data_IF_004222554087
#
_entry.id   IF_004222554087
#
_cell.length_a   1.000
_cell.length_b   1.000
_cell.length_c   1.000
_cell.angle_alpha   90.00
_cell.angle_beta   90.00
_cell.angle_gamma   90.00
#
_symmetry.space_group_name_H-M   'P 1'
#
loop_
_entity.id
_entity.type
_entity.pdbx_description
1 polymer ?
#
# COMPACT_ATOMS: atom_id res chain seq x y z
N UNK A 1 -7.10 8.11 0.31
CA UNK A 1 -6.39 6.55 1.03
C UNK A 1 -6.69 6.01 1.93
N UNK A 2 -7.30 6.16 3.08
CA UNK A 2 -7.68 5.04 3.90
C UNK A 2 -8.72 4.04 2.98
N UNK A 3 -9.71 4.74 2.51
CA UNK A 3 -10.55 4.42 1.93
C UNK A 3 -9.85 3.09 0.73
N UNK A 4 -9.37 3.22 -0.16
CA UNK A 4 -8.13 2.47 -0.90
C UNK A 4 -7.77 1.55 -0.33
N UNK A 5 -7.02 1.53 0.91
CA UNK A 5 -6.61 0.55 1.66
C UNK A 5 -7.51 -0.52 2.14
N UNK A 6 -8.92 0.24 2.59
CA UNK A 6 -9.93 -0.81 3.30
C UNK A 6 -10.66 -1.36 2.18
N UNK A 7 -10.79 -1.00 0.71
CA UNK A 7 -11.40 -1.53 -0.36
C UNK A 7 -10.61 -2.67 -0.71
N UNK A 8 -8.99 -2.70 -0.36
CA UNK A 8 -8.09 -3.48 -1.36
C UNK A 8 -8.49 -4.70 0.06
N UNK A 9 -8.06 -4.29 1.32
CA UNK A 9 -8.01 -5.87 2.30
C UNK A 9 -9.76 -5.97 2.31
N UNK A 10 -10.39 -5.45 2.29
CA UNK A 10 -11.95 -6.14 2.11
C UNK A 10 -11.48 -7.29 0.83
N UNK A 11 -11.43 -6.67 -0.03
CA UNK A 11 -11.53 -7.42 -1.35
C UNK A 11 -10.46 -8.60 -0.97
N UNK A 12 -9.95 -8.64 -0.22
CA UNK A 12 -8.18 -9.50 -0.72
C UNK A 12 -8.61 -10.68 0.67
N UNK A 13 -9.87 -10.39 1.93
CA UNK A 13 -10.00 -11.09 2.41
C UNK A 13 -11.60 -12.16 2.11
N UNK A 14 -12.22 -11.42 1.27
CA UNK A 14 -13.60 -11.68 1.00
C UNK A 14 -13.10 -12.82 -0.41
N UNK A 15 -12.51 -12.26 -0.93
CA UNK A 15 -11.83 -13.27 -2.37
C UNK A 15 -10.75 -14.58 -1.74
N UNK A 16 -10.69 -14.60 -0.38
CA UNK A 16 -9.66 -15.83 -0.23
C UNK A 16 -10.27 -17.38 -0.35
N UNK A 17 -9.65 -17.86 -1.29
CA UNK A 17 -10.11 -19.27 -0.86
C UNK A 17 -11.03 -20.51 0.67
N UNK A 18 -10.25 -20.25 1.60
CA UNK A 18 -10.36 -20.23 2.76
C UNK A 18 -11.62 -19.77 3.44
N UNK A 19 -12.45 -20.20 3.72
CA UNK A 19 -14.13 -19.94 4.26
C UNK A 19 -13.94 -19.85 6.18
N UNK A 20 -12.67 -19.77 6.75
CA UNK A 20 -12.35 -20.08 8.25
C UNK A 20 -13.55 -19.03 8.81
N UNK A 21 -13.19 -18.93 10.43
CA UNK A 21 -13.85 -17.90 11.11
C UNK A 21 -13.31 -16.90 11.23
N UNK A 22 -12.06 -16.22 10.63
CA UNK A 22 -11.88 -14.95 10.74
C UNK A 22 -12.48 -14.29 9.42
N UNK A 23 -12.69 -15.17 8.10
CA UNK A 23 -13.36 -14.64 6.95
C UNK A 23 -15.32 -14.42 7.52
N UNK A 24 -15.73 -15.71 8.44
CA UNK A 24 -17.06 -15.15 8.64
C UNK A 24 -17.28 -13.62 9.84
N UNK A 25 -16.17 -13.39 10.65
CA UNK A 25 -16.11 -12.67 11.44
C UNK A 25 -15.89 -10.70 10.23
N UNK A 26 -15.12 -11.00 9.56
CA UNK A 26 -14.46 -9.96 8.62
C UNK A 26 -15.82 -9.84 8.08
N UNK A 27 -16.29 -10.92 6.73
CA UNK A 27 -17.64 -10.39 6.13
C UNK A 27 -18.66 -10.20 7.08
N UNK A 28 -18.73 -10.30 8.30
CA UNK A 28 -20.52 -9.44 9.11
C UNK A 28 -19.85 -8.07 8.97
N UNK A 29 -18.81 -7.38 9.32
CA UNK A 29 -18.44 -5.94 9.47
C UNK A 29 -17.06 -6.08 8.80
N UNK A 30 -17.26 -5.40 7.44
CA UNK A 30 -16.37 -5.02 6.65
C UNK A 30 -15.61 -4.12 6.59
N UNK A 31 -14.70 -3.29 6.82
CA UNK A 31 -13.74 -2.20 7.07
C UNK A 31 -14.73 -1.01 6.26
N UNK A 32 -14.97 -1.24 4.98
CA UNK A 32 -15.80 -0.54 4.66
C UNK A 32 -16.51 0.27 4.86
N UNK A 33 -17.88 -0.94 5.37
CA UNK A 33 -18.58 -0.66 6.01
C UNK A 33 -18.80 0.41 7.08
N UNK A 34 -17.57 -0.31 7.87
CA UNK A 34 -17.47 0.05 9.70
C UNK A 34 -16.94 1.84 9.75
N UNK A 35 -15.73 1.97 8.63
CA UNK A 35 -15.36 3.38 8.05
C UNK A 35 -15.76 4.42 7.55
N UNK A 36 -16.88 3.68 6.42
CA UNK A 36 -17.33 4.75 5.43
C UNK A 36 -19.04 4.68 5.15
N UNK A 37 -19.32 3.26 6.17
CA UNK A 37 -20.75 3.43 6.09
C UNK A 37 -21.36 2.89 4.68
N UNK A 38 -20.22 2.33 3.36
CA UNK A 38 -20.86 1.61 1.95
C UNK A 38 -20.32 0.62 2.19
N UNK A 39 -21.02 -0.27 1.33
CA UNK A 39 -20.45 -1.52 0.83
C UNK A 39 -19.96 -1.82 -0.91
N UNK A 40 -20.04 -0.79 -1.51
CA UNK A 40 -19.98 -0.77 -2.71
C UNK A 40 -18.01 0.07 -3.26
N UNK A 41 -17.37 -0.38 -2.20
CA UNK A 41 -16.41 0.21 -2.49
C UNK A 41 -15.84 -0.30 -3.74
N UNK A 42 -15.94 -1.22 -4.50
CA UNK A 42 -15.81 -2.36 -5.65
C UNK A 42 -15.92 -1.00 -7.37
N UNK A 43 -17.33 -0.27 -6.95
CA UNK A 43 -17.36 0.70 -7.61
C UNK A 43 -17.03 2.11 -7.35
N UNK A 44 -17.17 2.72 -6.20
CA UNK A 44 -16.77 3.89 -5.60
C UNK A 44 -15.62 4.03 -5.75
N UNK A 45 -14.21 2.82 -5.65
CA UNK A 45 -12.89 3.18 -6.01
C UNK A 45 -12.48 3.46 -7.30
N UNK A 46 -13.00 3.19 -8.33
CA UNK A 46 -12.72 3.28 -9.39
C UNK A 46 -13.23 4.69 -10.02
N UNK A 47 -14.64 5.34 -9.74
CA UNK A 47 -14.95 6.38 -9.66
C UNK A 47 -14.19 7.69 -9.08
N UNK A 48 -13.81 7.50 -8.04
CA UNK A 48 -12.75 8.38 -7.23
C UNK A 48 -11.15 8.28 -7.98
N UNK A 49 -10.81 7.14 -8.67
CA UNK A 49 -9.71 6.65 -10.05
C UNK A 49 -9.94 7.98 -10.64
N UNK A 50 -11.39 8.09 -11.76
CA UNK A 50 -11.61 9.15 -12.75
C UNK A 50 -11.42 10.25 -12.68
N UNK A 51 -12.13 10.29 -11.55
CA UNK A 51 -12.29 11.92 -10.44
C UNK A 51 -10.40 12.24 -10.81
N UNK A 52 -9.95 11.65 -10.03
CA UNK A 52 -8.55 12.14 -9.91
C UNK A 52 -8.17 12.24 -11.69
N UNK A 53 -8.06 11.50 -12.31
CA UNK A 53 -7.35 11.68 -13.61
C UNK A 53 -8.12 12.75 -14.46
N UNK A 54 -9.54 13.10 -13.75
CA UNK A 54 -9.73 14.60 -14.72
C UNK A 54 -9.38 15.70 -13.90
N UNK A 55 -9.17 15.58 -12.77
CA UNK A 55 -8.68 17.09 -12.08
C UNK A 55 -6.57 16.57 -12.19
N UNK A 56 -6.32 18.47 -13.29
CA UNK A 56 -4.80 18.32 -13.28
C UNK A 56 -3.80 18.53 -12.03
N UNK A 57 -4.37 19.18 -10.72
CA UNK A 57 -3.80 19.44 -9.82
C UNK A 57 -3.82 18.35 -8.85
N UNK A 58 -4.22 16.94 -9.13
CA UNK A 58 -4.18 16.43 -8.25
C UNK A 58 -2.98 15.79 -7.78
N UNK A 59 -3.45 15.21 -5.95
CA UNK A 59 -2.21 14.71 -5.28
C UNK A 59 -1.41 13.45 -5.99
N UNK A 60 0.07 13.93 -5.90
CA UNK A 60 0.59 13.18 -6.51
C UNK A 60 0.81 11.70 -5.33
N UNK A 61 0.61 11.77 -3.89
CA UNK A 61 0.93 10.80 -2.84
C UNK A 61 -0.64 9.89 -3.34
N UNK A 62 -1.60 10.93 -3.19
CA UNK A 62 -2.87 10.27 -3.71
C UNK A 62 -3.01 9.23 -4.75
N UNK A 63 -2.82 9.64 -5.97
CA UNK A 63 -2.32 8.68 -7.15
C UNK A 63 -1.53 7.64 -6.94
N UNK A 64 0.17 7.67 -6.36
CA UNK A 64 0.50 6.72 -5.60
C UNK A 64 0.13 5.70 -5.15
N UNK A 65 -1.24 5.95 -4.01
CA UNK A 65 -1.92 5.43 -3.28
C UNK A 65 -2.50 4.46 -3.81
N UNK A 66 -3.74 5.30 -5.20
CA UNK A 66 -4.64 4.58 -5.82
C UNK A 66 -3.93 3.52 -6.57
N UNK A 67 -3.03 4.01 -7.47
CA UNK A 67 -1.83 2.90 -8.33
C UNK A 67 -1.15 1.81 -8.01
N UNK A 68 -0.89 2.17 -6.67
CA UNK A 68 -0.26 0.54 -5.50
C UNK A 68 -1.54 -0.21 -5.53
N UNK A 69 -2.47 0.51 -5.04
CA UNK A 69 -3.51 -0.61 -4.51
C UNK A 69 -4.17 -1.17 -6.27
N UNK A 70 -4.29 -0.85 -7.24
CA UNK A 70 -4.62 -1.80 -8.43
C UNK A 70 -3.46 -2.50 -8.49
N UNK A 71 -1.92 -2.07 -8.41
CA UNK A 71 -1.02 -3.07 -8.68
C UNK A 71 -1.03 -4.32 -7.67
N UNK A 72 -1.52 -3.97 -6.66
CA UNK A 72 -1.15 -5.02 -5.46
C UNK A 72 -3.08 -5.97 -5.72
N UNK A 73 -3.75 -5.72 -6.89
CA UNK A 73 -4.46 -6.56 -6.77
C UNK A 73 -5.60 -6.76 -6.83
N UNK A 74 -6.56 -5.09 -6.41
CA UNK A 74 -7.77 -4.71 -6.77
C UNK A 74 -8.40 -4.93 -8.18
N UNK A 75 -9.25 -5.43 -8.01
CA UNK A 75 -10.44 -5.60 -9.34
C UNK A 75 -11.32 -4.62 -8.97
N UNK A 76 -11.77 -5.09 -8.29
CA UNK A 76 -13.31 -4.52 -7.68
C UNK A 76 -14.64 -4.78 -8.61
N UNK A 77 -15.04 -3.81 -9.24
CA UNK A 77 -15.93 -4.02 -10.41
C UNK A 77 -15.39 -4.87 -11.76
N UNK A 78 -14.47 -4.03 -12.01
CA UNK A 78 -14.14 -5.36 -12.92
C UNK A 78 -14.16 -6.84 -13.12
N UNK A 79 -14.90 -7.25 -13.74
CA UNK A 79 -14.34 -9.12 -14.45
C UNK A 79 -13.39 -8.87 -15.19
N UNK A 80 -13.03 -10.25 -15.39
CA UNK A 80 -12.18 -10.66 -16.32
C UNK A 80 -12.57 -10.37 -17.80
N UNK A 81 -13.64 -10.08 -17.86
CA UNK A 81 -14.49 -9.66 -19.53
C UNK A 81 -13.80 -8.10 -19.49
N UNK A 82 -13.27 -7.58 -18.44
CA UNK A 82 -13.35 -6.11 -18.49
C UNK A 82 -12.10 -5.75 -18.43
N UNK A 83 -10.90 -6.97 -18.80
CA UNK A 83 -9.75 -6.26 -18.28
C UNK A 83 -9.10 -5.49 -19.22
N UNK A 84 -9.46 -4.96 -20.26
CA UNK A 84 -8.76 -3.75 -21.35
C UNK A 84 -9.13 -2.37 -20.80
N UNK A 85 -10.12 -2.18 -19.91
CA UNK A 85 -10.67 -1.22 -19.69
C UNK A 85 -10.35 -1.17 -18.21
N UNK A 86 -10.13 -2.01 -17.40
CA UNK A 86 -9.15 -2.08 -16.02
C UNK A 86 -7.71 -1.40 -16.47
N UNK A 87 -7.13 -2.07 -17.40
CA UNK A 87 -5.55 -1.51 -18.17
C UNK A 87 -5.54 -1.10 -18.41
N UNK A 88 -6.23 0.18 -19.39
CA UNK A 88 -6.40 1.39 -19.53
C UNK A 88 -6.40 2.75 -18.35
N UNK A 89 -7.21 2.68 -17.37
CA UNK A 89 -7.35 3.06 -16.23
C UNK A 89 -5.98 2.95 -15.40
N UNK A 90 -5.23 2.11 -15.10
CA UNK A 90 -4.02 1.91 -14.32
C UNK A 90 -3.02 1.98 -15.01
N UNK A 91 -3.35 2.17 -16.35
CA UNK A 91 -1.66 3.41 -17.27
C UNK A 91 -1.94 4.24 -16.76
N UNK A 92 -3.36 4.97 -17.51
CA UNK A 92 -3.43 6.13 -17.37
C UNK A 92 -3.33 6.97 -15.71
N UNK A 93 -3.32 6.42 -15.04
CA UNK A 93 -2.89 6.35 -13.19
C UNK A 93 -1.28 6.05 -13.29
N UNK A 94 -0.81 5.37 -13.43
CA UNK A 94 0.95 5.16 -13.42
C UNK A 94 1.07 6.09 -14.33
N UNK A 95 1.08 6.95 -15.44
CA UNK A 95 1.34 7.53 -15.87
C UNK A 95 1.57 8.83 -15.72
N UNK A 96 0.88 9.40 -14.70
CA UNK A 96 0.84 10.58 -13.62
C UNK A 96 1.31 9.82 -12.29
N UNK A 97 1.83 9.27 -12.16
CA UNK A 97 3.12 8.97 -10.40
C UNK A 97 4.42 8.88 -11.07
N UNK A 98 4.77 9.72 -10.01
CA UNK A 98 6.29 9.44 -9.96
C UNK A 98 6.78 8.18 -9.66
N UNK A 99 8.15 8.25 -10.45
CA UNK A 99 8.70 7.06 -10.34
C UNK A 99 9.17 6.64 -9.23
N UNK A 100 8.82 5.24 -8.57
CA UNK A 100 9.12 4.93 -6.91
C UNK A 100 10.65 4.74 -7.18
N UNK A 101 11.49 6.08 -6.39
CA UNK A 101 12.76 5.93 -5.95
C UNK A 101 12.71 5.48 -4.21
N UNK A 102 13.53 4.63 -3.90
CA UNK A 102 13.66 3.75 -3.17
C UNK A 102 15.36 4.76 -2.80
N UNK A 103 15.12 6.18 -2.11
CA UNK A 103 15.86 6.97 -1.26
C UNK A 103 16.70 6.14 -0.52
N UNK A 104 17.71 5.91 -0.55
CA UNK A 104 18.08 4.62 0.69
C UNK A 104 18.35 5.65 2.11
N UNK A 105 18.18 6.88 1.84
CA UNK A 105 18.16 8.27 2.89
C UNK A 105 16.95 8.30 3.84
N UNK A 106 16.04 7.27 3.90
CA UNK A 106 14.89 7.68 5.24
C UNK A 106 15.12 5.76 5.46
N UNK A 107 16.35 5.90 6.99
CA UNK A 107 15.51 4.94 8.03
C UNK A 107 15.16 5.41 8.56
N UNK A 108 14.01 5.70 8.23
CA UNK A 108 13.20 5.50 9.99
C UNK A 108 13.10 5.03 10.74
N UNK A 109 13.26 3.80 10.67
CA UNK A 109 12.81 2.74 11.71
C UNK A 109 13.77 2.38 12.83
N UNK A 110 15.03 3.02 12.85
CA UNK A 110 16.03 2.54 13.80
C UNK A 110 16.58 4.33 14.27
N UNK A 111 15.82 5.48 14.89
CA UNK A 111 16.45 6.13 15.88
C UNK A 111 16.50 5.81 16.84
N UNK A 112 17.26 5.16 17.51
CA UNK A 112 17.46 5.05 19.30
C UNK A 112 17.24 6.28 19.52
N UNK A 113 16.13 6.01 20.94
CA UNK A 113 15.88 7.28 21.52
C UNK A 113 17.26 7.40 22.15
N UNK A 114 17.52 8.53 21.60
CA UNK A 114 19.09 9.23 22.75
C UNK A 114 19.81 10.02 21.67
N UNK A 115 19.78 10.08 20.71
CA UNK A 115 20.50 10.65 19.77
C UNK A 115 20.31 11.97 19.36
N UNK A 116 20.21 13.21 20.29
CA UNK A 116 19.86 14.25 19.65
C UNK A 116 21.35 14.40 19.29
N UNK A 117 20.53 15.18 18.37
CA UNK A 117 22.11 16.13 17.31
C UNK A 117 22.74 17.61 18.12
N UNK A 118 23.96 17.09 18.81
CA UNK A 118 25.16 17.88 19.00
C UNK A 118 26.13 17.13 18.63
N UNK A 119 26.62 18.16 17.53
CA UNK A 119 28.13 17.90 16.54
C UNK A 119 29.30 17.06 17.69
N UNK A 120 30.34 15.86 16.88
CA UNK A 120 31.55 15.82 16.70
C UNK A 120 31.35 14.68 17.41
N UNK A 121 31.80 13.46 16.72
CA UNK A 121 32.44 12.18 17.11
C UNK A 121 33.32 12.57 16.53
N UNK A 122 35.25 13.28 16.16
CA UNK A 122 35.80 12.70 15.63
C UNK A 122 36.67 10.95 16.68
N UNK A 123 36.57 9.84 15.37
CA UNK A 123 37.93 9.20 15.55
C UNK A 123 37.57 8.30 16.91
N UNK A 124 37.79 7.12 16.21
CA UNK A 124 38.28 5.69 16.81
C UNK A 124 38.48 4.35 16.22
N UNK A 125 39.22 4.18 15.49
CA UNK A 125 39.24 3.08 14.46
C UNK A 125 39.48 2.20 15.96
N UNK A 126 38.70 0.86 15.42
CA UNK A 126 38.61 -0.57 16.35
C UNK A 126 37.72 -1.57 16.63
N UNK A 127 38.30 -2.71 15.78
CA UNK A 127 38.06 -4.33 16.20
C UNK A 127 37.29 -4.47 15.37
N UNK A 128 37.17 -5.22 14.06
CA UNK A 128 36.46 -6.30 13.64
C UNK A 128 36.47 -7.27 14.88
N UNK A 129 35.11 -7.90 14.74
CA UNK A 129 34.36 -8.90 15.82
C UNK A 129 33.17 -9.51 15.06
N UNK A 130 34.25 -10.65 14.29
CA UNK A 130 34.05 -11.81 13.18
C UNK A 130 32.96 -12.86 14.26
N UNK A 131 31.54 -12.14 14.07
CA UNK A 131 30.51 -13.47 14.28
C UNK A 131 30.54 -14.53 13.38
N UNK A 132 31.14 -15.54 13.83
CA UNK A 132 30.90 -17.18 13.14
C UNK A 132 29.52 -17.85 13.65
N UNK A 133 28.72 -17.86 12.62
CA UNK A 133 27.83 -18.85 12.86
C UNK A 133 28.51 -20.30 12.64
N UNK A 134 28.32 -21.09 14.35
CA UNK A 134 28.54 -22.35 14.06
C UNK A 134 26.63 -22.86 13.81
N UNK A 135 26.73 -23.64 13.26
CA UNK A 135 25.95 -24.59 12.75
C UNK A 135 25.80 -25.92 13.77
N UNK A 136 24.61 -26.09 14.66
CA UNK A 136 24.35 -27.17 15.29
C UNK A 136 23.41 -27.88 14.48
N UNK A 137 23.68 -29.26 14.85
CA UNK A 137 23.17 -30.51 13.94
C UNK A 137 21.41 -30.62 14.75
#
# INVERSE_FOLDING_TARGET
MLYAYCALLDESVLNRASQDDGYRRWRKDPLQARFFSTLNAGEELWERIRQLLREPTADAAVLTCFFRTLQLGFVGQYRAEDDERREDVAQALGARVPPFSLTRERRWWFVPPGCAADGGCTGAAGRLALWRWRRCG
#
